data_IF_670562781569
#
_entry.id   IF_670562781569
#
_cell.length_a   1.000
_cell.length_b   1.000
_cell.length_c   1.000
_cell.angle_alpha   90.00
_cell.angle_beta   90.00
_cell.angle_gamma   90.00
#
_symmetry.space_group_name_H-M   'P 1'
#
loop_
_entity.id
_entity.type
_entity.pdbx_description
1 polymer ?
#
# COMPACT_ATOMS: atom_id res chain seq x y z
N UNK A 1 11.32 -24.11 20.73
CA UNK A 1 10.51 -22.23 20.82
C UNK A 1 10.73 -21.67 19.46
N UNK A 2 10.01 -21.60 18.79
CA UNK A 2 10.26 -20.57 17.16
C UNK A 2 9.81 -18.94 17.78
N UNK A 3 9.25 -18.55 18.06
CA UNK A 3 9.10 -17.13 18.66
C UNK A 3 10.26 -16.65 19.04
N UNK A 4 11.72 -16.82 19.10
CA UNK A 4 12.36 -16.29 19.49
C UNK A 4 13.88 -16.71 19.13
N UNK A 5 15.22 -15.90 18.82
CA UNK A 5 16.36 -15.75 18.28
C UNK A 5 16.84 -17.44 19.07
N UNK A 6 17.87 -17.50 18.11
CA UNK A 6 18.69 -18.00 18.97
C UNK A 6 19.85 -17.81 19.90
N UNK A 7 19.79 -18.52 21.16
CA UNK A 7 20.03 -18.22 22.42
C UNK A 7 21.53 -18.45 22.15
N UNK A 8 22.35 -18.35 21.24
CA UNK A 8 23.16 -17.50 20.89
C UNK A 8 23.55 -16.14 20.46
N UNK A 9 22.51 -15.61 20.05
CA UNK A 9 22.33 -14.57 19.29
C UNK A 9 21.83 -13.30 20.51
N UNK A 10 22.07 -14.04 22.04
CA UNK A 10 21.15 -12.99 23.02
C UNK A 10 22.31 -12.08 23.24
N UNK A 11 21.77 -10.81 23.09
CA UNK A 11 23.06 -10.05 23.54
C UNK A 11 23.98 -9.28 22.99
N UNK A 12 23.82 -10.17 21.52
CA UNK A 12 24.96 -9.73 20.47
C UNK A 12 24.14 -8.30 20.02
N UNK A 13 25.30 -7.19 19.83
CA UNK A 13 24.38 -5.84 18.87
C UNK A 13 24.85 -6.14 17.38
N UNK A 14 25.08 -7.06 16.62
CA UNK A 14 25.35 -7.07 15.27
C UNK A 14 25.11 -8.60 15.04
N UNK A 15 23.76 -8.75 14.86
CA UNK A 15 23.65 -10.48 13.86
C UNK A 15 23.77 -10.22 12.45
N UNK A 16 24.35 -10.99 11.60
CA UNK A 16 24.77 -10.94 10.09
C UNK A 16 23.27 -11.33 9.68
N UNK A 17 23.10 -10.75 8.70
CA UNK A 17 21.86 -10.82 8.08
C UNK A 17 21.82 -11.07 6.56
N UNK A 18 21.08 -11.83 5.69
CA UNK A 18 21.38 -11.45 4.54
C UNK A 18 20.10 -10.43 3.48
N UNK A 19 20.63 -10.63 2.12
CA UNK A 19 19.82 -9.87 1.62
C UNK A 19 18.49 -9.95 1.17
N UNK A 20 17.39 -9.13 1.05
CA UNK A 20 15.95 -9.67 0.90
C UNK A 20 15.76 -10.90 -0.07
N UNK A 21 14.82 -11.13 -0.70
CA UNK A 21 14.36 -12.01 -1.79
C UNK A 21 14.25 -11.17 -2.97
N UNK A 22 14.71 -11.28 -4.03
CA UNK A 22 14.24 -10.23 -4.99
C UNK A 22 13.21 -10.56 -6.11
N UNK A 23 12.19 -10.05 -6.38
CA UNK A 23 10.99 -10.57 -7.43
C UNK A 23 11.45 -11.52 -8.29
N UNK A 24 12.80 -11.37 -9.22
CA UNK A 24 12.96 -12.28 -9.82
C UNK A 24 13.35 -13.53 -10.07
N UNK A 25 13.88 -13.62 -8.61
CA UNK A 25 13.84 -14.88 -8.42
C UNK A 25 13.25 -15.83 -7.56
N UNK A 26 11.95 -14.76 -7.28
CA UNK A 26 10.55 -15.45 -6.87
C UNK A 26 10.10 -16.17 -7.65
N UNK A 27 10.05 -15.40 -9.29
CA UNK A 27 9.61 -15.92 -10.38
C UNK A 27 9.73 -17.23 -10.90
N UNK A 28 10.81 -17.41 -10.46
CA UNK A 28 11.38 -19.00 -10.84
C UNK A 28 10.87 -19.74 -10.28
N UNK A 29 10.56 -19.55 -8.58
CA UNK A 29 10.02 -20.65 -8.12
C UNK A 29 8.75 -21.20 -8.27
N UNK A 30 8.40 -22.17 -8.27
CA UNK A 30 7.05 -22.65 -8.09
C UNK A 30 5.77 -21.96 -6.98
N UNK A 31 4.44 -22.15 -7.69
CA UNK A 31 3.84 -21.57 -6.01
C UNK A 31 4.33 -22.49 -4.94
N UNK A 32 3.92 -23.84 -5.00
CA UNK A 32 4.09 -24.73 -3.66
C UNK A 32 5.24 -24.18 -3.15
N UNK A 33 6.63 -23.88 -3.74
CA UNK A 33 7.39 -23.54 -2.99
C UNK A 33 7.57 -22.18 -2.37
N UNK A 34 6.71 -21.23 -3.29
CA UNK A 34 6.26 -19.78 -2.54
C UNK A 34 5.90 -19.95 -1.52
N UNK A 35 4.98 -20.67 -1.49
CA UNK A 35 3.67 -20.84 -0.12
C UNK A 35 4.59 -21.25 1.10
N UNK A 36 5.23 -22.40 0.73
CA UNK A 36 6.14 -22.96 1.86
C UNK A 36 7.47 -21.43 2.44
N UNK A 37 7.83 -20.80 1.41
CA UNK A 37 8.82 -19.63 1.69
C UNK A 37 7.98 -19.02 2.57
N UNK A 38 6.55 -18.58 2.30
CA UNK A 38 5.72 -17.28 2.58
C UNK A 38 5.79 -17.74 4.53
N UNK A 39 5.85 -19.19 4.49
CA UNK A 39 5.15 -19.90 5.78
C UNK A 39 6.86 -19.59 6.63
N UNK A 40 7.89 -19.84 6.27
CA UNK A 40 9.11 -19.35 7.08
C UNK A 40 9.63 -17.93 7.03
N UNK A 41 9.22 -17.10 6.34
CA UNK A 41 9.65 -16.00 6.40
C UNK A 41 7.93 -15.40 7.78
N UNK A 42 7.03 -16.12 7.67
CA UNK A 42 6.06 -15.56 8.66
C UNK A 42 6.57 -15.68 9.82
N UNK A 43 7.14 -16.82 10.02
CA UNK A 43 7.76 -17.49 11.36
C UNK A 43 8.76 -16.42 11.98
N UNK A 44 9.49 -16.15 10.98
CA UNK A 44 10.99 -14.88 11.06
C UNK A 44 10.57 -14.03 11.63
N UNK A 45 9.43 -13.50 10.64
CA UNK A 45 8.61 -11.72 11.30
C UNK A 45 7.70 -12.00 12.82
N UNK A 46 7.30 -13.17 12.74
CA UNK A 46 6.65 -13.30 14.46
C UNK A 46 8.09 -13.23 14.82
N UNK A 47 8.97 -13.39 15.16
CA UNK A 47 10.47 -14.32 16.06
C UNK A 47 10.68 -12.68 16.26
N UNK A 48 10.82 -11.41 15.45
CA UNK A 48 11.23 -10.35 15.15
C UNK A 48 10.49 -9.55 16.13
N UNK A 49 9.15 -9.92 15.79
CA UNK A 49 7.94 -8.98 16.57
C UNK A 49 8.23 -8.89 17.93
N UNK A 50 8.28 -10.11 18.27
CA UNK A 50 8.11 -10.75 19.89
C UNK A 50 9.67 -10.51 20.05
N UNK A 51 10.96 -10.02 19.47
CA UNK A 51 12.01 -9.72 20.09
C UNK A 51 11.69 -8.21 20.25
N UNK A 52 11.18 -7.49 19.01
CA UNK A 52 11.12 -6.32 19.01
C UNK A 52 10.70 -5.71 20.22
N UNK A 53 9.02 -6.01 20.52
CA UNK A 53 8.25 -5.40 21.71
C UNK A 53 8.95 -5.86 23.32
N UNK A 54 10.06 -7.24 23.27
CA UNK A 54 10.79 -7.32 24.75
C UNK A 54 12.01 -6.47 24.73
N UNK A 55 12.73 -5.79 24.06
CA UNK A 55 13.72 -5.16 23.79
C UNK A 55 12.89 -3.66 24.07
N UNK A 56 11.81 -2.98 23.53
CA UNK A 56 10.78 -1.73 23.78
C UNK A 56 10.58 -2.00 25.18
N UNK A 57 10.21 -3.22 25.70
CA UNK A 57 9.49 -3.31 26.98
C UNK A 57 11.15 -3.35 27.98
N UNK A 58 11.91 -3.57 28.10
CA UNK A 58 13.62 -3.56 28.49
C UNK A 58 14.24 -2.01 28.38
N UNK A 59 13.66 -0.73 27.35
CA UNK A 59 14.19 0.11 27.07
C UNK A 59 15.75 -0.40 26.61
N UNK A 60 15.64 -1.09 25.61
CA UNK A 60 17.04 -1.58 24.85
C UNK A 60 16.96 -1.00 23.80
N UNK A 61 18.05 -1.34 23.08
CA UNK A 61 18.10 -0.95 21.54
C UNK A 61 17.53 -2.13 20.84
N UNK A 62 17.17 -2.97 19.73
CA UNK A 62 16.61 -3.50 19.27
C UNK A 62 17.94 -4.20 17.90
N UNK A 63 18.62 -5.18 18.42
CA UNK A 63 19.60 -5.43 17.31
C UNK A 63 19.07 -6.06 15.93
N UNK A 64 19.71 -5.02 14.67
CA UNK A 64 19.79 -5.13 13.62
C UNK A 64 17.90 -4.54 13.02
N UNK A 65 17.30 -3.62 13.01
CA UNK A 65 15.98 -3.20 12.90
C UNK A 65 16.02 -3.33 11.41
N UNK A 66 17.10 -3.24 10.58
CA UNK A 66 17.17 -3.40 9.71
C UNK A 66 16.61 -4.97 8.62
N UNK A 67 16.86 -6.43 9.67
CA UNK A 67 16.12 -7.45 9.42
C UNK A 67 14.38 -7.82 9.48
N UNK A 68 14.06 -6.77 10.09
CA UNK A 68 12.65 -6.61 9.76
C UNK A 68 12.04 -6.26 8.89
N UNK A 69 12.54 -5.21 8.13
CA UNK A 69 12.33 -3.97 6.34
C UNK A 69 12.80 -5.14 5.62
N UNK A 70 13.85 -5.85 5.80
CA UNK A 70 14.19 -7.42 4.85
C UNK A 70 13.60 -8.05 4.65
N UNK A 71 12.34 -8.53 5.97
CA UNK A 71 11.61 -9.86 5.97
C UNK A 71 10.05 -9.13 5.32
N UNK A 72 9.61 -7.97 5.64
CA UNK A 72 8.65 -7.52 5.01
C UNK A 72 8.96 -7.29 3.50
N UNK A 73 9.77 -6.81 3.26
CA UNK A 73 10.70 -6.21 1.62
C UNK A 73 10.35 -7.51 0.72
N UNK A 74 10.78 -9.05 1.36
CA UNK A 74 10.74 -10.42 1.15
C UNK A 74 9.17 -10.74 0.69
N UNK A 75 8.22 -10.78 1.42
CA UNK A 75 6.43 -10.89 1.47
C UNK A 75 6.21 -10.18 1.02
N UNK A 76 6.57 -9.18 0.23
CA UNK A 76 5.69 -7.90 -0.32
C UNK A 76 6.44 -8.43 -1.95
N UNK A 77 6.95 -8.73 -2.22
CA UNK A 77 7.87 -9.39 -3.16
C UNK A 77 7.29 -10.69 -3.88
N UNK A 78 6.93 -11.37 -2.31
CA UNK A 78 6.26 -12.96 -2.50
C UNK A 78 4.64 -12.76 -3.39
N UNK A 79 4.17 -11.63 -2.77
CA UNK A 79 2.83 -11.13 -2.70
C UNK A 79 2.51 -10.30 -4.21
N UNK A 80 3.19 -9.90 -4.70
CA UNK A 80 3.22 -9.46 -6.20
C UNK A 80 3.56 -10.18 -6.81
N UNK A 81 4.69 -11.09 -6.78
CA UNK A 81 4.75 -12.36 -7.88
C UNK A 81 3.34 -13.29 -7.96
N UNK A 82 2.56 -13.75 -6.95
CA UNK A 82 1.70 -14.14 -6.67
C UNK A 82 0.02 -13.35 -7.58
N UNK A 83 0.34 -12.04 -7.19
CA UNK A 83 -0.82 -11.68 -7.90
C UNK A 83 -0.29 -11.06 -9.40
N UNK A 84 0.61 -10.94 -9.95
CA UNK A 84 1.05 -11.06 -11.41
C UNK A 84 0.30 -12.19 -11.87
N UNK A 85 0.97 -13.58 -11.30
CA UNK A 85 0.25 -14.45 -12.21
C UNK A 85 -1.09 -15.05 -11.71
N UNK A 86 -1.66 -14.72 -10.77
CA UNK A 86 -3.19 -14.69 -10.77
C UNK A 86 -3.80 -13.74 -11.82
N UNK A 87 -3.51 -12.33 -12.13
CA UNK A 87 -3.96 -11.70 -12.78
C UNK A 87 -3.91 -11.83 -14.10
N UNK A 88 -2.40 -12.25 -14.51
CA UNK A 88 -2.46 -13.20 -15.51
C UNK A 88 -3.66 -14.41 -16.47
N UNK A 89 -3.44 -15.12 -15.64
CA UNK A 89 -4.29 -16.59 -14.96
C UNK A 89 -5.65 -16.36 -15.76
N UNK A 90 -6.58 -15.19 -14.71
CA UNK A 90 -7.14 -14.66 -15.08
C UNK A 90 -7.61 -13.79 -16.28
N UNK A 91 -6.86 -13.10 -16.60
CA UNK A 91 -7.12 -12.35 -17.92
C UNK A 91 -7.17 -13.31 -19.27
N UNK A 92 -6.01 -14.32 -19.46
CA UNK A 92 -6.58 -15.80 -20.28
C UNK A 92 -8.07 -16.29 -20.03
N UNK A 93 -8.62 -16.67 -18.97
CA UNK A 93 -9.79 -17.49 -19.27
C UNK A 93 -10.92 -16.36 -18.93
N UNK A 94 -11.15 -14.93 -18.16
CA UNK A 94 -12.27 -14.39 -18.51
C UNK A 94 -11.96 -12.98 -18.78
N UNK A 95 -10.65 -11.98 -19.36
CA UNK A 95 -10.66 -11.52 -19.93
C UNK A 95 -10.22 -10.22 -19.25
N UNK A 96 -10.68 -10.70 -17.96
CA UNK A 96 -11.02 -9.43 -16.71
C UNK A 96 -9.59 -10.11 -15.62
N UNK A 97 -9.14 -9.02 -14.33
CA UNK A 97 -8.20 -9.48 -13.86
C UNK A 97 -8.07 -10.10 -12.71
N UNK A 98 -9.72 -10.27 -12.73
CA UNK A 98 -9.99 -11.21 -11.44
C UNK A 98 -10.65 -10.60 -9.75
N UNK A 99 -9.57 -9.37 -9.85
CA UNK A 99 -9.74 -8.25 -8.78
C UNK A 99 -11.26 -7.71 -9.41
N UNK A 100 -12.57 -7.63 -8.52
CA UNK A 100 -13.67 -6.95 -8.20
C UNK A 100 -13.10 -5.11 -8.62
N UNK A 101 -14.22 -5.27 -10.58
CA UNK A 101 -13.75 -3.77 -10.86
C UNK A 101 -14.32 -2.62 -9.93
N UNK A 102 -13.47 -1.71 -9.85
CA UNK A 102 -13.88 -0.21 -8.99
C UNK A 102 -14.82 0.34 -10.30
N UNK A 103 -15.84 0.76 -9.55
CA UNK A 103 -17.19 1.96 -10.53
C UNK A 103 -16.51 3.45 -9.68
N UNK A 104 -17.37 4.18 -10.17
CA UNK A 104 -17.72 5.22 -10.28
C UNK A 104 -18.85 5.58 -9.55
N UNK A 105 -19.07 6.01 -8.42
CA UNK A 105 -20.48 5.86 -7.50
C UNK A 105 -20.52 7.84 -7.19
N UNK A 106 -21.85 8.30 -6.57
CA UNK A 106 -21.75 9.52 -6.31
C UNK A 106 -22.35 9.01 -4.72
N UNK A 107 -21.92 10.02 -3.68
CA UNK A 107 -21.82 9.97 -2.65
C UNK A 107 -23.20 11.02 -2.28
N UNK A 108 -23.61 10.90 -0.48
CA UNK A 108 -24.86 11.85 -0.32
C UNK A 108 -24.73 13.53 -1.12
N UNK A 109 -23.56 13.58 -0.98
CA UNK A 109 -22.80 15.45 -1.46
C UNK A 109 -23.27 15.25 -3.22
N UNK A 110 -22.71 14.27 -3.50
CA UNK A 110 -23.10 14.37 -5.14
C UNK A 110 -21.59 14.36 -5.54
N UNK A 111 -20.52 14.08 -4.84
CA UNK A 111 -18.87 13.87 -5.55
C UNK A 111 -18.87 12.62 -5.87
N UNK A 112 -18.30 12.38 -7.29
CA UNK A 112 -17.72 11.11 -7.66
C UNK A 112 -16.70 11.03 -6.49
N UNK A 113 -16.75 9.22 -6.71
CA UNK A 113 -15.83 8.82 -6.27
C UNK A 113 -15.54 7.37 -6.53
N UNK A 114 -14.59 6.53 -6.68
CA UNK A 114 -14.37 5.09 -6.96
C UNK A 114 -14.76 3.89 -5.99
N UNK A 115 -15.54 3.33 -6.45
CA UNK A 115 -16.27 2.15 -5.31
C UNK A 115 -15.68 0.87 -5.49
N UNK A 116 -15.55 0.21 -4.83
CA UNK A 116 -15.16 -0.92 -4.43
C UNK A 116 -16.49 -1.73 -4.28
N UNK A 117 -16.58 -2.48 -5.23
CA UNK A 117 -17.96 -3.80 -4.88
C UNK A 117 -17.87 -4.56 -3.42
N UNK A 118 -18.90 -4.61 -2.57
CA UNK A 118 -18.91 -5.84 -1.78
C UNK A 118 -19.90 -6.51 -1.92
N UNK A 119 -19.68 -8.05 -1.50
CA UNK A 119 -20.46 -9.14 -1.53
C UNK A 119 -21.49 -8.84 -0.20
N UNK A 120 -22.12 -9.34 -0.77
CA UNK A 120 -23.92 -9.25 -0.17
C UNK A 120 -24.48 -10.58 -0.15
N UNK A 121 -25.24 -10.93 1.15
CA UNK A 121 -26.06 -12.33 0.79
C UNK A 121 -27.61 -11.95 -0.10
N UNK A 122 -27.72 -10.82 0.03
CA UNK A 122 -29.08 -10.68 -0.44
C UNK A 122 -28.87 -9.28 -1.72
N UNK A 123 -29.64 -9.42 -2.37
CA UNK A 123 -29.29 -8.66 -4.19
C UNK A 123 -29.84 -6.93 -3.94
N UNK A 124 -28.91 -6.07 -4.15
CA UNK A 124 -28.91 -4.46 -3.70
C UNK A 124 -30.31 -4.41 -3.60
N UNK A 125 -31.28 -4.51 -4.58
CA UNK A 125 -32.16 -3.72 -4.55
C UNK A 125 -33.36 -3.87 -3.17
N UNK A 126 -33.04 -5.47 -2.73
CA UNK A 126 -33.72 -5.98 -1.25
C UNK A 126 -32.90 -5.17 -0.04
N UNK A 127 -31.85 -4.70 -0.38
CA UNK A 127 -30.55 -4.31 0.84
C UNK A 127 -31.15 -2.84 1.34
N UNK A 128 -31.68 -3.25 2.67
CA UNK A 128 -31.86 -2.01 3.25
C UNK A 128 -30.44 -1.07 3.90
N UNK A 129 -29.53 -1.55 4.56
CA UNK A 129 -28.27 -1.22 4.64
C UNK A 129 -27.53 -0.70 3.91
N UNK A 130 -27.48 -1.56 2.53
CA UNK A 130 -26.81 -0.78 1.60
C UNK A 130 -27.30 0.79 1.37
N UNK A 131 -28.74 0.66 1.10
CA UNK A 131 -29.70 1.96 0.91
C UNK A 131 -29.29 3.02 1.94
N UNK A 132 -29.08 2.98 3.01
CA UNK A 132 -29.25 3.92 3.89
C UNK A 132 -27.55 3.97 4.38
N UNK A 133 -26.44 3.58 3.67
CA UNK A 133 -25.13 3.40 3.65
C UNK A 133 -24.28 4.28 2.64
N UNK A 134 -25.37 3.76 1.11
CA UNK A 134 -25.11 4.87 -0.07
C UNK A 134 -26.58 5.19 -0.57
N UNK A 135 -26.48 6.87 0.17
CA UNK A 135 -28.04 7.03 0.00
C UNK A 135 -27.65 7.82 -1.53
N UNK A 136 -28.70 7.83 -2.17
CA UNK A 136 -28.50 9.00 -3.44
C UNK A 136 -27.99 10.42 -3.12
N UNK A 137 -27.29 11.01 -4.17
CA UNK A 137 -26.80 12.10 -3.80
C UNK A 137 -28.40 13.56 -3.67
N UNK A 138 -28.33 14.70 -2.85
CA UNK A 138 -29.10 15.49 -2.00
C UNK A 138 -28.75 16.28 -3.44
N UNK A 139 -30.02 16.67 -3.90
CA UNK A 139 -29.66 17.97 -5.17
C UNK A 139 -29.48 19.30 -4.76
N UNK A 140 -29.80 19.60 -3.40
CA UNK A 140 -29.90 20.85 -2.25
C UNK A 140 -28.27 20.85 -2.25
N UNK A 141 -27.67 20.52 -2.18
CA UNK A 141 -26.35 20.46 -2.32
C UNK A 141 -25.08 20.12 -3.47
N UNK A 142 -26.11 20.48 -4.81
CA UNK A 142 -25.91 21.02 -5.90
C UNK A 142 -24.95 22.00 -6.43
N UNK A 143 -25.29 23.37 -5.54
CA UNK A 143 -24.70 24.41 -5.67
C UNK A 143 -23.55 24.81 -5.31
N UNK A 144 -22.98 23.93 -4.00
CA UNK A 144 -21.64 23.81 -3.48
C UNK A 144 -20.79 22.89 -3.89
N UNK A 145 -21.21 21.91 -5.09
CA UNK A 145 -20.09 20.78 -5.56
C UNK A 145 -19.40 22.05 -6.63
N UNK A 146 -19.70 22.99 -7.31
CA UNK A 146 -19.27 23.84 -8.20
C UNK A 146 -18.80 24.71 -6.85
N UNK A 147 -18.85 25.07 -5.96
CA UNK A 147 -18.10 25.86 -5.01
C UNK A 147 -16.64 25.10 -5.19
N UNK A 148 -16.64 24.05 -4.56
CA UNK A 148 -15.78 22.54 -4.64
C UNK A 148 -14.82 22.60 -5.34
N UNK A 149 -14.92 22.12 -6.33
CA UNK A 149 -14.55 22.54 -7.61
C UNK A 149 -13.45 23.81 -7.55
N UNK A 150 -14.57 25.14 -7.51
CA UNK A 150 -13.73 26.07 -8.09
C UNK A 150 -12.46 26.18 -7.29
N UNK A 151 -12.88 26.24 -5.49
CA UNK A 151 -12.04 26.21 -4.39
C UNK A 151 -10.42 24.99 -5.16
N UNK A 152 -10.73 23.77 -5.29
CA UNK A 152 -9.76 22.60 -5.53
C UNK A 152 -8.68 23.25 -7.06
N UNK A 153 -9.59 24.19 -8.23
CA UNK A 153 -9.12 24.99 -9.05
C UNK A 153 -7.88 25.84 -8.28
N UNK A 154 -8.56 27.28 -7.87
CA UNK A 154 -7.75 27.90 -7.22
C UNK A 154 -6.31 27.25 -6.33
N UNK A 155 -7.00 26.78 -5.41
CA UNK A 155 -5.53 26.09 -4.25
C UNK A 155 -4.15 25.32 -5.85
N UNK A 156 -4.96 24.81 -7.10
CA UNK A 156 -4.16 23.89 -7.43
C UNK A 156 -3.39 25.33 -8.67
N UNK A 157 -4.02 26.16 -8.98
CA UNK A 157 -2.96 27.41 -9.42
C UNK A 157 -2.22 27.92 -8.27
N UNK A 158 -2.47 28.38 -6.75
CA UNK A 158 -1.68 28.99 -6.30
C UNK A 158 -0.51 27.99 -6.07
N UNK A 159 -0.71 26.82 -5.59
CA UNK A 159 0.65 25.57 -5.74
C UNK A 159 1.47 26.17 -7.18
N UNK A 160 1.10 25.95 -8.22
CA UNK A 160 1.55 26.31 -9.45
C UNK A 160 2.53 27.36 -9.40
N UNK A 161 1.53 28.03 -9.20
CA UNK A 161 2.33 29.87 -8.77
C UNK A 161 3.50 30.01 -7.94
N UNK A 162 3.30 29.10 -6.98
CA UNK A 162 4.37 28.86 -5.92
C UNK A 162 5.77 28.47 -6.48
N UNK A 163 5.30 27.22 -6.88
CA UNK A 163 6.35 26.07 -7.52
C UNK A 163 7.00 27.17 -8.79
N UNK A 164 6.36 28.21 -9.74
CA UNK A 164 7.06 28.52 -10.60
C UNK A 164 7.92 29.60 -9.89
N UNK A 165 7.53 30.33 -8.94
CA UNK A 165 8.33 31.42 -8.17
C UNK A 165 9.33 30.27 -7.57
N UNK A 166 9.58 29.25 -6.63
CA UNK A 166 10.45 28.41 -6.16
C UNK A 166 11.35 28.35 -7.30
N UNK A 167 10.78 27.56 -8.96
CA UNK A 167 11.93 27.14 -9.17
C UNK A 167 12.68 28.54 -10.26
N UNK A 168 12.03 29.55 -10.35
CA UNK A 168 12.54 31.05 -10.28
C UNK A 168 13.68 31.64 -10.06
N UNK A 169 13.40 31.86 -8.32
CA UNK A 169 14.07 31.94 -7.30
C UNK A 169 15.60 30.85 -7.39
N UNK A 170 15.44 29.97 -7.64
CA UNK A 170 16.37 28.63 -7.80
C UNK A 170 17.25 28.60 -8.85
N UNK A 171 17.00 28.89 -9.83
CA UNK A 171 17.78 29.18 -10.96
C UNK A 171 18.25 30.73 -10.51
N UNK A 172 17.76 31.75 -10.53
CA UNK A 172 18.41 33.12 -9.86
C UNK A 172 19.80 32.67 -9.00
N UNK A 173 19.47 31.71 -7.81
CA UNK A 173 20.43 31.24 -7.27
C UNK A 173 21.75 30.57 -8.01
N UNK A 174 21.13 29.09 -8.57
CA UNK A 174 21.93 28.32 -9.26
C UNK A 174 21.86 28.31 -10.90
N UNK A 175 22.38 28.86 -11.62
CA UNK A 175 22.18 29.06 -12.75
C UNK A 175 22.42 28.26 -13.70
N UNK A 176 23.40 26.77 -13.02
CA UNK A 176 24.08 26.12 -13.64
C UNK A 176 22.94 24.97 -13.67
N UNK A 177 21.59 24.89 -13.26
CA UNK A 177 20.15 24.35 -13.42
C UNK A 177 19.52 24.33 -14.38
N UNK A 178 19.49 25.53 -15.30
CA UNK A 178 18.98 26.00 -16.45
C UNK A 178 18.71 24.34 -17.14
N UNK A 179 17.71 24.27 -17.87
CA UNK A 179 17.43 22.83 -17.99
C UNK A 179 17.12 21.56 -17.83
N UNK A 180 17.34 21.28 -16.32
CA UNK A 180 17.07 20.08 -15.66
C UNK A 180 15.98 20.68 -14.54
N UNK A 181 15.67 21.55 -14.16
CA UNK A 181 14.39 21.80 -13.52
C UNK A 181 12.61 22.38 -14.54
#
# INVERSE_FOLDING_TARGET
>A
MEFFDDKKNWGEETIKTGRPWRVDELRIKSNSDLHKLWYVLLKERNMLLTMQHEYERQSELFPNPERIEKVEDSMENIMTVVQERDEAYNLLETGTTGQPSRYYARNFLGLKYLRRPKEYHIPRFMNKTFHLTHPPANTQFSKYIRLYYEKKRLAKQSYLQRERRRKKKLLEEFPHLEGKL
#
